data_IF_192060870094
#
_entry.id   IF_192060870094
#
_cell.length_a   1.000
_cell.length_b   1.000
_cell.length_c   1.000
_cell.angle_alpha   90.00
_cell.angle_beta   90.00
_cell.angle_gamma   90.00
#
_symmetry.space_group_name_H-M   'P 1'
#
loop_
_entity.id
_entity.type
_entity.pdbx_description
1 polymer ?
#
# COMPACT_ATOMS: atom_id res chain seq x y z
N UNK A 1 -72.85 4.69 -22.19
CA UNK A 1 -71.71 5.32 -22.34
C UNK A 1 -70.65 4.93 -23.51
N UNK A 2 -69.84 5.75 -24.38
CA UNK A 2 -69.06 5.50 -24.88
C UNK A 2 -67.55 5.06 -24.20
N UNK A 3 -66.37 4.54 -24.66
CA UNK A 3 -66.19 4.41 -25.94
C UNK A 3 -64.36 3.82 -25.69
N UNK A 4 -63.98 3.18 -26.79
CA UNK A 4 -62.63 2.51 -27.17
C UNK A 4 -60.87 3.28 -26.88
N UNK A 5 -60.03 2.45 -26.76
CA UNK A 5 -58.76 2.93 -27.02
C UNK A 5 -57.95 3.43 -26.49
N UNK A 6 -56.65 3.72 -26.33
CA UNK A 6 -55.42 2.53 -26.88
C UNK A 6 -54.27 3.36 -26.26
N UNK A 7 -52.76 2.48 -26.35
CA UNK A 7 -51.73 2.87 -26.49
C UNK A 7 -50.61 4.08 -26.10
N UNK A 8 -49.48 3.49 -25.86
CA UNK A 8 -48.22 3.89 -25.89
C UNK A 8 -47.49 4.97 -25.36
N UNK A 9 -46.83 5.70 -24.45
CA UNK A 9 -44.90 4.72 -25.15
C UNK A 9 -43.92 4.54 -24.20
N UNK A 10 -43.25 3.36 -24.72
CA UNK A 10 -41.70 3.67 -24.64
C UNK A 10 -40.61 3.94 -23.89
N UNK A 11 -40.07 3.40 -22.73
CA UNK A 11 -39.30 2.11 -23.26
C UNK A 11 -37.95 1.46 -22.64
N UNK A 12 -37.51 0.77 -22.99
CA UNK A 12 -35.59 0.10 -22.02
C UNK A 12 -35.29 0.68 -22.05
N UNK A 13 -34.10 1.87 -21.42
CA UNK A 13 -32.79 2.30 -22.10
C UNK A 13 -32.17 2.74 -20.34
N UNK A 14 -31.20 2.02 -20.96
CA UNK A 14 -29.61 2.41 -20.07
C UNK A 14 -29.64 2.50 -18.54
N UNK A 15 -28.83 0.91 -18.57
CA UNK A 15 -27.86 0.99 -17.65
C UNK A 15 -27.17 2.28 -17.09
N UNK A 16 -27.16 1.98 -15.56
CA UNK A 16 -26.72 2.84 -14.46
C UNK A 16 -25.78 2.05 -14.10
N UNK A 17 -24.45 1.77 -14.59
CA UNK A 17 -23.32 1.18 -14.06
C UNK A 17 -23.34 1.40 -12.81
N UNK A 18 -23.42 0.37 -11.97
CA UNK A 18 -23.27 1.06 -10.07
C UNK A 18 -22.45 1.78 -10.15
N UNK A 19 -21.68 2.77 -9.71
CA UNK A 19 -20.18 3.21 -9.15
C UNK A 19 -19.97 2.19 -8.15
N UNK A 20 -19.00 2.18 -8.33
CA UNK A 20 -18.14 1.44 -6.85
C UNK A 20 -18.04 0.31 -6.47
N UNK A 21 -17.42 -0.37 -7.52
CA UNK A 21 -16.30 -1.58 -6.73
C UNK A 21 -15.74 -0.37 -5.88
N UNK A 22 -15.56 -0.13 -4.39
CA UNK A 22 -15.30 0.32 -3.61
C UNK A 22 -13.87 0.08 -2.99
N UNK A 23 -12.95 0.30 -3.39
CA UNK A 23 -11.67 -0.02 -3.32
C UNK A 23 -11.78 -0.40 -1.81
N UNK A 24 -10.98 -0.88 -1.38
CA UNK A 24 -10.90 -1.34 0.02
C UNK A 24 -10.82 -0.01 1.03
N UNK A 25 -11.99 -0.08 1.41
CA UNK A 25 -12.55 1.51 1.71
C UNK A 25 -11.58 1.77 3.54
N UNK A 26 -10.21 1.19 3.72
CA UNK A 26 -9.19 1.36 4.95
C UNK A 26 -8.19 0.55 4.32
N UNK A 27 -6.81 0.47 5.37
CA UNK A 27 -5.45 0.73 4.92
C UNK A 27 -5.11 -0.67 4.67
N UNK A 28 -4.47 -1.21 3.64
CA UNK A 28 -4.34 -2.47 3.51
C UNK A 28 -3.03 -2.73 3.93
N UNK A 29 -2.29 -4.07 3.70
CA UNK A 29 -1.45 -4.38 4.08
C UNK A 29 -1.13 -5.80 3.43
N UNK A 30 0.23 -6.54 2.92
CA UNK A 30 0.13 -8.03 2.55
C UNK A 30 0.66 -9.12 3.66
N UNK A 31 -0.78 -10.28 3.58
CA UNK A 31 -0.59 -10.76 5.03
C UNK A 31 0.42 -11.88 4.08
N UNK A 32 1.46 -12.10 5.37
CA UNK A 32 2.21 -12.95 5.01
C UNK A 32 2.40 -14.55 5.49
N UNK A 33 1.09 -14.64 5.94
CA UNK A 33 0.55 -15.61 6.29
C UNK A 33 1.22 -16.32 7.70
N UNK A 34 0.86 -17.64 8.22
CA UNK A 34 0.95 -17.89 9.53
C UNK A 34 2.31 -18.76 9.11
N UNK A 35 3.09 -18.67 8.60
CA UNK A 35 4.55 -19.06 7.74
C UNK A 35 5.45 -18.12 7.82
N UNK A 36 5.03 -16.79 7.97
CA UNK A 36 6.29 -15.87 8.86
C UNK A 36 6.44 -16.21 10.09
N UNK A 37 7.76 -16.50 10.18
CA UNK A 37 8.78 -16.79 10.70
C UNK A 37 8.11 -15.58 11.65
N UNK A 38 7.79 -15.17 12.86
CA UNK A 38 7.94 -13.91 13.78
C UNK A 38 9.64 -13.62 14.46
N UNK A 39 10.30 -13.41 13.79
CA UNK A 39 11.86 -13.55 13.78
C UNK A 39 11.53 -12.35 14.45
N UNK A 40 12.68 -12.23 15.74
CA UNK A 40 13.02 -11.48 16.99
C UNK A 40 12.40 -10.01 16.57
N UNK A 41 13.05 -9.73 15.53
CA UNK A 41 13.13 -8.13 15.00
C UNK A 41 12.09 -7.41 14.61
N UNK A 42 11.18 -8.38 13.60
CA UNK A 42 10.24 -8.27 12.81
C UNK A 42 8.74 -8.48 13.00
N UNK A 43 7.96 -7.73 12.27
CA UNK A 43 6.14 -8.20 12.54
C UNK A 43 5.60 -8.01 10.88
N UNK A 44 4.60 -8.78 10.86
CA UNK A 44 3.65 -8.66 9.83
C UNK A 44 2.34 -8.52 10.82
N UNK A 45 2.11 -8.65 12.23
CA UNK A 45 1.29 -7.82 12.63
C UNK A 45 0.17 -6.97 12.15
N UNK A 46 -0.97 -6.69 11.65
CA UNK A 46 -1.69 -5.92 11.35
C UNK A 46 -1.66 -4.59 12.61
N UNK A 47 -1.59 -4.88 13.42
CA UNK A 47 -2.10 -4.06 14.85
C UNK A 47 -0.46 -2.79 14.78
N UNK A 48 0.84 -3.61 14.37
CA UNK A 48 2.04 -3.24 14.66
C UNK A 48 2.30 -2.74 13.26
N UNK A 49 1.99 -2.58 12.42
CA UNK A 49 2.18 -1.82 11.08
C UNK A 49 1.82 -0.35 11.07
N UNK A 50 1.07 0.02 11.53
CA UNK A 50 0.88 1.64 11.92
C UNK A 50 -0.01 1.46 10.58
N UNK A 51 -0.67 1.36 10.22
CA UNK A 51 -2.09 1.15 9.39
C UNK A 51 -2.58 2.49 9.14
N UNK A 52 -3.33 2.91 10.37
CA UNK A 52 -4.03 4.01 10.51
C UNK A 52 -3.21 5.10 10.49
N UNK A 53 -1.82 5.20 10.77
CA UNK A 53 -1.14 6.15 10.89
C UNK A 53 -0.10 6.37 9.42
N UNK A 54 0.35 5.36 8.26
CA UNK A 54 0.97 5.44 7.69
C UNK A 54 0.46 5.18 6.28
N UNK A 55 -0.60 4.40 6.60
CA UNK A 55 -1.14 3.90 5.14
C UNK A 55 -2.87 4.13 5.17
N UNK A 56 -3.06 4.92 5.88
CA UNK A 56 -4.97 5.27 5.88
C UNK A 56 -5.16 6.32 4.32
N UNK A 57 -6.09 5.42 3.68
CA UNK A 57 -6.54 6.53 2.24
C UNK A 57 -7.09 7.83 2.15
N UNK A 58 -7.82 7.56 3.25
CA UNK A 58 -8.41 9.08 3.78
C UNK A 58 -7.94 10.07 4.54
N UNK A 59 -6.70 9.49 4.86
CA UNK A 59 -5.20 10.56 5.73
C UNK A 59 -4.41 11.11 4.85
N UNK A 60 -3.59 12.26 5.05
CA UNK A 60 -2.24 12.08 4.54
C UNK A 60 -1.20 10.95 5.01
N UNK A 61 -0.65 10.10 3.98
CA UNK A 61 -0.28 8.92 4.17
C UNK A 61 1.35 8.77 3.18
N UNK A 62 1.75 7.81 3.49
CA UNK A 62 3.35 7.26 2.76
C UNK A 62 3.13 7.42 1.07
N UNK A 63 2.01 6.78 0.62
CA UNK A 63 1.77 6.67 -0.62
C UNK A 63 1.59 7.60 -1.32
N UNK A 64 0.53 9.16 -0.76
CA UNK A 64 0.70 10.28 -1.13
C UNK A 64 1.92 11.19 -0.93
N UNK A 65 2.63 10.63 -0.19
CA UNK A 65 3.75 12.12 0.19
C UNK A 65 4.56 11.57 -0.87
N UNK A 66 4.89 10.29 -0.81
CA UNK A 66 5.87 9.72 -2.00
C UNK A 66 5.29 9.12 -3.59
N UNK A 67 4.33 9.37 -3.67
CA UNK A 67 3.53 9.68 -4.93
C UNK A 67 3.30 8.02 -5.31
N UNK A 68 3.85 7.11 -4.44
CA UNK A 68 3.84 5.69 -4.78
C UNK A 68 2.12 5.23 -4.24
N UNK A 69 1.40 4.95 -5.92
CA UNK A 69 0.19 4.17 -6.00
C UNK A 69 0.08 2.75 -5.03
N UNK A 70 -0.61 2.51 -4.25
CA UNK A 70 -1.26 1.31 -3.83
C UNK A 70 -0.16 0.68 -2.75
N UNK A 71 0.34 1.56 -2.48
CA UNK A 71 1.48 1.74 -0.89
C UNK A 71 1.06 0.74 -0.17
N UNK A 72 1.33 -0.41 0.48
CA UNK A 72 1.15 -1.19 1.40
C UNK A 72 2.41 -1.52 2.07
N UNK A 73 2.37 -1.64 3.40
CA UNK A 73 3.32 -2.42 4.70
C UNK A 73 3.29 -4.18 4.38
N UNK A 74 4.61 -4.80 4.18
CA UNK A 74 4.51 -5.52 4.30
C UNK A 74 4.99 -6.00 5.81
N UNK A 75 6.45 -5.97 6.37
CA UNK A 75 7.09 -5.92 7.67
C UNK A 75 7.28 -4.93 8.41
N UNK A 76 7.38 -4.88 9.57
CA UNK A 76 8.01 -3.49 10.27
C UNK A 76 8.69 -4.50 11.10
N UNK A 77 9.92 -3.28 11.21
CA UNK A 77 10.72 -3.87 12.31
C UNK A 77 10.22 -3.45 14.11
N UNK A 78 9.88 -4.38 14.99
CA UNK A 78 9.06 -4.04 16.39
C UNK A 78 9.94 -3.09 16.84
N UNK A 79 11.30 -3.32 16.85
CA UNK A 79 12.23 -1.95 18.01
C UNK A 79 12.43 -0.89 17.38
N UNK A 80 12.29 -1.03 15.48
CA UNK A 80 12.87 -0.16 15.01
C UNK A 80 11.76 0.86 14.41
N UNK A 81 12.67 1.94 13.04
CA UNK A 81 11.76 2.86 12.62
C UNK A 81 11.50 2.19 11.38
N UNK A 82 12.11 1.15 10.50
CA UNK A 82 12.07 0.58 9.42
C UNK A 82 11.05 -0.44 8.98
N UNK A 83 10.55 -0.01 7.85
CA UNK A 83 8.86 -0.91 7.51
C UNK A 83 9.13 -1.32 5.87
N UNK A 84 9.31 -2.69 5.28
CA UNK A 84 9.49 -2.90 4.07
C UNK A 84 7.84 -2.60 3.72
N UNK A 85 7.56 -2.03 2.57
CA UNK A 85 6.49 -2.05 1.84
C UNK A 85 6.44 -2.01 0.61
N UNK A 86 5.19 -2.49 -0.20
CA UNK A 86 5.17 -2.95 -1.60
C UNK A 86 4.24 -1.53 -2.63
N UNK A 87 4.35 -1.42 -3.53
CA UNK A 87 3.24 -0.96 -4.50
C UNK A 87 2.34 -1.39 -5.11
N UNK A 88 1.46 -1.00 -5.74
CA UNK A 88 0.10 -1.66 -6.17
C UNK A 88 1.52 -2.10 -7.76
N UNK A 89 2.05 -2.32 -8.19
CA UNK A 89 3.06 -2.56 -8.96
C UNK A 89 4.07 -3.91 -8.65
N UNK A 90 3.76 -4.38 -6.88
CA UNK A 90 5.01 -5.26 -6.93
C UNK A 90 6.14 -5.09 -6.68
N UNK A 91 6.50 -3.52 -6.49
CA UNK A 91 8.00 -3.11 -6.38
C UNK A 91 7.56 -3.09 -4.87
N UNK A 92 9.22 -3.28 -4.30
CA UNK A 92 9.67 -3.15 -2.87
C UNK A 92 10.06 -1.71 -2.51
N UNK A 93 9.79 -1.14 -1.42
CA UNK A 93 9.99 -0.35 -0.91
C UNK A 93 11.15 -0.47 0.56
N UNK A 94 12.10 0.19 1.02
CA UNK A 94 12.59 0.14 2.70
C UNK A 94 11.94 1.39 2.62
N UNK A 95 11.36 1.78 3.84
CA UNK A 95 11.02 3.08 4.61
C UNK A 95 11.70 3.48 5.78
N UNK A 96 12.48 3.89 6.18
CA UNK A 96 13.01 4.61 7.69
C UNK A 96 12.50 5.88 8.40
N UNK A 97 11.44 5.31 9.12
CA UNK A 97 11.18 6.63 9.76
C UNK A 97 12.26 7.70 10.35
N UNK A 98 12.92 6.78 10.99
CA UNK A 98 13.90 8.21 11.64
C UNK A 98 14.78 8.93 11.00
N UNK A 99 15.02 8.33 9.82
CA UNK A 99 15.58 9.02 8.67
C UNK A 99 14.82 9.79 7.68
N UNK A 100 13.34 9.52 7.84
CA UNK A 100 12.67 9.88 6.79
C UNK A 100 12.82 9.86 5.32
N UNK A 101 13.98 8.59 5.40
CA UNK A 101 14.43 8.17 4.01
C UNK A 101 13.50 7.13 3.52
N UNK A 102 12.95 7.23 2.13
CA UNK A 102 11.98 6.20 1.38
C UNK A 102 13.25 5.55 0.08
N UNK A 103 13.45 4.11 0.16
CA UNK A 103 14.83 3.58 -0.43
C UNK A 103 13.63 2.43 -1.64
N UNK A 104 14.10 2.21 -2.28
CA UNK A 104 13.32 1.21 -3.44
C UNK A 104 14.57 0.62 -3.90
N UNK A 105 14.06 -1.07 -4.19
CA UNK A 105 14.62 -2.45 -4.41
C UNK A 105 15.18 -2.23 -6.01
N UNK A 106 15.76 -1.93 -6.76
CA UNK A 106 16.44 -1.91 -8.08
C UNK A 106 15.88 -3.17 -8.84
N UNK A 107 16.02 -4.09 -8.17
CA UNK A 107 15.73 -5.77 -8.72
C UNK A 107 14.30 -5.89 -8.68
N UNK A 108 13.99 -6.78 -9.54
CA UNK A 108 12.70 -7.29 -9.18
C UNK A 108 12.53 -8.54 -8.14
N UNK A 109 11.88 -8.24 -7.05
CA UNK A 109 11.87 -9.68 -6.11
C UNK A 109 10.40 -10.16 -6.23
N UNK A 110 10.74 -11.60 -5.82
CA UNK A 110 9.42 -11.93 -5.04
C UNK A 110 9.09 -11.47 -3.30
N UNK A 111 7.74 -11.03 -2.98
CA UNK A 111 7.20 -10.59 -1.43
C UNK A 111 8.67 -11.41 -0.46
N UNK A 112 8.65 -12.87 -0.34
CA UNK A 112 9.39 -13.50 0.18
C UNK A 112 10.92 -13.38 0.32
N UNK A 113 11.61 -13.16 -1.31
CA UNK A 113 12.96 -12.52 -1.24
C UNK A 113 13.22 -11.51 -0.48
N UNK A 114 12.53 -10.03 -1.14
CA UNK A 114 12.22 -8.82 0.06
C UNK A 114 12.13 -8.91 1.45
N UNK A 115 11.79 -9.99 1.57
CA UNK A 115 11.59 -10.09 3.42
C UNK A 115 12.14 -10.49 3.39
N UNK A 116 13.52 -11.85 3.02
CA UNK A 116 14.69 -12.47 2.93
C UNK A 116 15.04 -11.26 3.37
N UNK A 117 15.48 -10.42 2.07
CA UNK A 117 16.97 -9.38 2.12
C UNK A 117 16.88 -8.78 3.33
N UNK A 118 15.36 -8.08 4.01
CA UNK A 118 15.69 -7.35 5.02
C UNK A 118 15.78 -8.02 6.70
N UNK A 119 14.82 -8.94 6.03
CA UNK A 119 15.77 -10.04 7.48
C UNK A 119 17.13 -10.46 7.92
N UNK A 120 17.98 -10.66 6.85
CA UNK A 120 19.24 -10.77 6.82
C UNK A 120 20.38 -9.93 6.78
N UNK A 121 19.09 -8.35 7.06
CA UNK A 121 20.09 -7.12 6.92
C UNK A 121 20.04 -6.17 6.46
N UNK A 122 19.33 -5.64 5.75
CA UNK A 122 19.45 -4.90 4.35
C UNK A 122 20.14 -3.71 4.51
N UNK A 123 21.12 -3.44 4.00
CA UNK A 123 22.48 -2.57 3.72
C UNK A 123 21.29 -1.25 2.78
N UNK A 124 21.51 -0.63 3.79
CA UNK A 124 20.61 0.82 2.88
C UNK A 124 21.75 1.58 2.08
N UNK A 125 22.86 1.04 2.30
CA UNK A 125 24.14 1.46 1.79
C UNK A 125 24.93 0.58 0.07
N UNK A 126 23.63 -0.51 0.18
CA UNK A 126 24.34 -1.51 -0.83
C UNK A 126 23.45 -0.93 -2.05
N UNK A 127 24.25 -1.48 -3.59
CA UNK A 127 24.16 -0.82 -4.55
C UNK A 127 22.92 -0.80 -5.27
N UNK A 128 22.42 -1.92 -4.46
CA UNK A 128 20.71 -2.71 -5.12
C UNK A 128 19.76 -1.80 -4.80
N UNK A 129 19.43 -0.84 -3.51
CA UNK A 129 18.32 -0.38 -3.43
C UNK A 129 19.05 1.49 -3.15
N UNK A 130 18.29 1.88 -4.39
CA UNK A 130 17.69 3.24 -4.52
C UNK A 130 17.08 4.32 -3.83
N UNK A 131 17.62 5.14 -3.12
CA UNK A 131 16.77 6.25 -2.21
C UNK A 131 16.09 7.35 -3.20
N UNK A 132 15.16 7.15 -3.01
CA UNK A 132 13.53 7.52 -3.83
C UNK A 132 13.75 9.27 -3.88
N UNK A 133 13.52 9.47 -2.69
CA UNK A 133 13.31 10.82 -2.25
C UNK A 133 13.75 11.42 -0.95
N UNK A 134 13.49 12.57 -0.98
CA UNK A 134 13.61 13.37 0.37
C UNK A 134 13.05 14.53 0.05
N UNK A 135 11.49 14.57 1.17
CA UNK A 135 11.02 15.78 0.84
C UNK A 135 11.65 16.67 1.69
N UNK A 136 11.83 18.22 0.55
CA UNK A 136 12.39 18.93 0.44
C UNK A 136 11.51 19.63 1.65
N UNK A 137 12.35 19.76 3.09
CA UNK A 137 11.12 20.19 4.44
C UNK A 137 11.22 21.67 4.13
N UNK A 138 11.64 22.59 3.02
CA UNK A 138 11.42 24.08 3.21
C UNK A 138 10.05 24.22 1.85
N UNK A 139 9.61 24.11 2.14
CA UNK A 139 8.36 25.65 2.90
C UNK A 139 6.88 25.03 3.87
N UNK A 140 6.85 26.54 4.54
CA UNK A 140 5.81 26.32 5.53
C UNK A 140 6.13 26.72 6.55
#
# INVERSE_FOLDING_TARGET
>A
MAGSTESSERGPGETRPSPTEAGPSGPQYVDLGKDFSKDLDWTNDPSDLYLDTYFDPAKPNLGKDFQIVGLKPVIKQKEGETFLLQDGNGRFYVWNEYEGGMYRFEKALKVQDAVNEVLEGVQLNSVDIARIYTPDRRQG
#
